data_IF_378628608037
#
_entry.id   IF_378628608037
#
_cell.length_a   1.000
_cell.length_b   1.000
_cell.length_c   1.000
_cell.angle_alpha   90.00
_cell.angle_beta   90.00
_cell.angle_gamma   90.00
#
_symmetry.space_group_name_H-M   'P 1'
#
loop_
_entity.id
_entity.type
_entity.pdbx_description
1 polymer ?
#
# COMPACT_ATOMS: atom_id res chain seq x y z
N UNK A 1 -18.25 30.10 -2.20
CA UNK A 1 -17.80 28.32 -1.93
C UNK A 1 -18.18 27.42 -2.32
N UNK A 2 -19.62 27.11 -2.92
CA UNK A 2 -20.39 25.90 -4.04
C UNK A 2 -18.86 25.55 -4.88
N UNK A 3 -18.74 26.36 -5.40
CA UNK A 3 -17.59 26.19 -6.52
C UNK A 3 -16.19 25.99 -6.61
N UNK A 4 -15.76 25.91 -5.22
CA UNK A 4 -14.60 25.97 -4.64
C UNK A 4 -14.57 24.14 -3.94
N UNK A 5 -15.45 24.34 -3.30
CA UNK A 5 -15.73 22.48 -3.29
C UNK A 5 -16.23 21.66 -4.27
N UNK A 6 -16.75 22.06 -5.57
CA UNK A 6 -16.74 21.60 -7.14
C UNK A 6 -15.46 21.43 -7.31
N UNK A 7 -14.57 21.82 -7.84
CA UNK A 7 -13.30 22.42 -7.84
C UNK A 7 -12.97 21.69 -7.66
N UNK A 8 -12.53 21.28 -6.12
CA UNK A 8 -11.48 20.71 -4.96
C UNK A 8 -12.11 18.97 -5.58
N UNK A 9 -13.33 18.36 -4.85
CA UNK A 9 -14.34 17.47 -5.22
C UNK A 9 -13.35 16.73 -6.95
N UNK A 10 -13.59 17.61 -7.81
CA UNK A 10 -13.34 17.27 -9.39
C UNK A 10 -11.54 16.88 -9.24
N UNK A 11 -10.78 17.73 -8.75
CA UNK A 11 -9.24 17.16 -8.45
C UNK A 11 -9.18 16.48 -8.20
N UNK A 12 -9.40 15.86 -6.87
CA UNK A 12 -9.65 14.29 -6.11
C UNK A 12 -10.33 13.33 -7.29
N UNK A 13 -11.03 13.18 -7.83
CA UNK A 13 -11.47 12.03 -8.73
C UNK A 13 -10.91 12.52 -9.57
N UNK A 14 -9.97 13.13 -10.50
CA UNK A 14 -9.12 13.22 -11.75
C UNK A 14 -7.77 12.42 -11.13
N UNK A 15 -7.55 12.79 -9.63
CA UNK A 15 -5.79 12.34 -9.06
C UNK A 15 -5.98 10.52 -9.05
N UNK A 16 -7.48 10.01 -8.79
CA UNK A 16 -7.50 8.64 -8.72
C UNK A 16 -7.15 8.10 -10.36
N UNK A 17 -7.62 8.83 -11.32
CA UNK A 17 -7.71 7.98 -12.87
C UNK A 17 -6.32 8.13 -13.36
N UNK A 18 -5.70 8.70 -12.71
CA UNK A 18 -4.20 8.68 -13.69
C UNK A 18 -3.65 7.62 -13.98
N UNK A 19 -3.46 6.76 -13.56
CA UNK A 19 -3.37 5.38 -14.35
C UNK A 19 -3.99 4.85 -15.06
N UNK A 20 -4.77 5.18 -15.30
CA UNK A 20 -6.08 4.81 -16.52
C UNK A 20 -5.81 5.42 -17.95
N UNK A 21 -5.90 6.90 -17.52
CA UNK A 21 -5.50 7.22 -18.53
C UNK A 21 -3.91 7.57 -19.20
N UNK A 22 -2.85 7.09 -18.80
CA UNK A 22 -1.58 7.28 -19.10
C UNK A 22 -0.56 5.91 -18.81
N UNK A 23 -0.35 5.09 -19.66
CA UNK A 23 0.12 3.59 -19.35
C UNK A 23 1.13 4.04 -18.14
N UNK A 24 1.07 3.45 -16.89
CA UNK A 24 1.84 3.51 -15.74
C UNK A 24 3.17 2.76 -16.19
N UNK A 25 3.43 1.71 -17.10
CA UNK A 25 4.72 0.78 -16.95
C UNK A 25 5.31 1.39 -18.48
N UNK A 26 5.99 0.63 -18.94
CA UNK A 26 7.27 1.22 -19.81
C UNK A 26 7.14 0.17 -20.59
N UNK A 27 6.76 1.04 -22.07
CA UNK A 27 6.42 0.77 -23.45
C UNK A 27 7.64 -1.04 -24.02
N UNK A 28 9.29 -0.35 -23.64
CA UNK A 28 10.31 -1.30 -23.47
C UNK A 28 10.03 -3.10 -22.49
N UNK A 29 9.50 -4.08 -23.54
CA UNK A 29 9.68 -4.84 -22.70
C UNK A 29 10.80 -5.59 -21.51
N UNK A 30 11.67 -5.27 -21.62
CA UNK A 30 12.50 -5.97 -20.50
C UNK A 30 12.91 -4.86 -19.53
N UNK A 31 12.47 -3.71 -19.25
CA UNK A 31 12.03 -2.79 -18.30
C UNK A 31 11.01 -3.03 -17.61
N UNK A 32 9.76 -3.23 -18.48
CA UNK A 32 8.32 -3.79 -18.07
C UNK A 32 8.52 -4.68 -16.86
N UNK A 33 9.05 -6.13 -17.92
CA UNK A 33 9.04 -7.22 -17.07
C UNK A 33 9.38 -6.75 -15.41
N UNK A 34 10.63 -5.83 -15.39
CA UNK A 34 10.89 -5.87 -13.64
C UNK A 34 9.79 -4.87 -12.82
N UNK A 35 9.50 -4.13 -13.86
CA UNK A 35 8.60 -2.98 -13.16
C UNK A 35 7.18 -4.22 -12.51
N UNK A 36 6.63 -4.84 -13.76
CA UNK A 36 5.69 -5.59 -13.07
C UNK A 36 5.93 -6.73 -12.20
N UNK A 37 7.34 -7.49 -11.89
CA UNK A 37 8.03 -8.22 -10.68
C UNK A 37 7.79 -7.64 -9.64
N UNK A 38 8.26 -6.24 -9.51
CA UNK A 38 8.04 -5.23 -8.12
C UNK A 38 6.52 -5.46 -7.71
N UNK A 39 5.65 -4.71 -8.57
CA UNK A 39 4.18 -3.85 -8.58
C UNK A 39 3.57 -5.97 -8.17
N UNK A 40 3.84 -6.95 -8.32
CA UNK A 40 3.84 -8.40 -7.95
C UNK A 40 3.69 -8.58 -6.25
N UNK A 41 5.20 -8.07 -5.91
CA UNK A 41 5.83 -8.54 -4.91
C UNK A 41 5.15 -7.53 -3.54
N UNK A 42 4.93 -6.35 -4.56
CA UNK A 42 4.44 -5.17 -3.36
C UNK A 42 3.07 -5.35 -2.83
N UNK A 43 2.06 -5.93 -4.13
CA UNK A 43 0.42 -6.99 -4.04
C UNK A 43 0.66 -8.05 -2.91
N UNK A 44 1.24 -8.66 -3.15
CA UNK A 44 1.41 -9.72 -2.19
C UNK A 44 1.49 -9.65 -0.67
N UNK A 45 2.51 -8.25 -0.37
CA UNK A 45 3.11 -7.80 1.14
C UNK A 45 1.76 -6.92 1.71
N UNK A 46 0.97 -6.13 0.55
CA UNK A 46 -0.07 -5.09 0.69
C UNK A 46 -0.96 -5.80 2.17
N UNK A 47 -1.01 -6.61 1.95
CA UNK A 47 -1.61 -6.84 3.89
C UNK A 47 -1.27 -6.99 4.65
N UNK A 48 0.36 -7.45 4.91
CA UNK A 48 1.37 -7.62 5.68
C UNK A 48 1.57 -6.11 6.03
N UNK A 49 1.44 -5.11 5.38
CA UNK A 49 1.70 -4.16 5.08
C UNK A 49 0.48 -2.83 6.19
N UNK A 50 -0.89 -3.45 6.10
CA UNK A 50 -1.82 -3.01 6.29
C UNK A 50 -1.94 -2.95 7.58
N UNK A 51 -1.75 -4.44 7.97
CA UNK A 51 -1.97 -4.56 9.85
C UNK A 51 -1.06 -4.51 10.59
N UNK A 52 0.55 -3.70 9.40
CA UNK A 52 1.74 -3.38 10.14
C UNK A 52 1.51 -1.73 10.39
N UNK A 53 0.95 -0.94 9.29
CA UNK A 53 0.31 0.60 9.77
C UNK A 53 -0.48 0.38 10.57
N UNK A 54 -1.43 -0.31 11.05
CA UNK A 54 -2.51 -0.49 11.65
C UNK A 54 -2.27 -1.01 13.23
N UNK A 55 -0.63 -1.54 13.53
CA UNK A 55 -0.14 -2.10 14.49
C UNK A 55 -0.78 -3.01 14.81
N UNK A 56 -1.58 -3.89 14.50
CA UNK A 56 -1.95 -4.77 14.23
C UNK A 56 -1.72 -6.76 14.56
N UNK A 57 -0.19 -6.29 13.94
CA UNK A 57 0.90 -7.43 14.10
C UNK A 57 1.67 -7.20 15.29
N UNK A 58 2.02 -6.08 16.00
CA UNK A 58 2.25 -5.68 17.22
C UNK A 58 2.14 -6.85 18.79
N UNK A 59 3.19 -7.44 19.13
CA UNK A 59 3.11 -8.38 20.10
C UNK A 59 2.28 -8.17 21.35
N UNK A 60 1.17 -8.30 22.12
CA UNK A 60 0.84 -8.10 23.17
C UNK A 60 1.73 -8.09 23.90
N UNK A 61 1.53 -7.01 25.07
CA UNK A 61 2.62 -6.76 25.61
C UNK A 61 1.82 -7.60 27.40
N UNK A 62 0.68 -7.87 27.20
CA UNK A 62 0.10 -8.14 28.28
C UNK A 62 0.39 -9.97 29.09
N UNK A 63 0.88 -10.89 27.97
CA UNK A 63 1.04 -12.26 27.65
C UNK A 63 2.73 -12.54 28.06
N UNK A 64 3.26 -12.99 29.12
CA UNK A 64 4.68 -13.37 28.93
C UNK A 64 4.87 -14.52 28.19
N UNK A 65 5.18 -14.25 26.46
CA UNK A 65 5.91 -15.24 25.89
C UNK A 65 6.79 -16.39 26.52
N UNK A 66 6.63 -17.54 26.32
CA UNK A 66 7.47 -18.60 27.13
C UNK A 66 8.48 -18.88 25.66
N UNK A 67 9.39 -17.66 26.07
CA UNK A 67 10.46 -18.23 25.06
C UNK A 67 11.44 -18.88 26.08
N UNK A 68 11.84 -20.13 25.42
CA UNK A 68 12.96 -21.23 26.31
C UNK A 68 12.61 -21.14 28.08
N UNK A 69 11.39 -21.33 28.43
CA UNK A 69 11.66 -21.61 29.70
C UNK A 69 11.54 -20.21 30.59
N UNK A 70 11.85 -19.26 30.28
CA UNK A 70 11.71 -18.14 30.76
C UNK A 70 9.91 -17.69 31.04
N UNK A 71 10.09 -17.04 32.33
CA UNK A 71 8.63 -16.28 31.92
C UNK A 71 9.43 -14.53 32.42
N UNK A 72 9.06 -13.35 31.50
CA UNK A 72 9.67 -12.41 31.94
C UNK A 72 8.35 -11.29 32.62
#
# INVERSE_FOLDING_TARGET
MQKLVLAVISCLLLTMAVGCVVPIYSADPDRRVQQLIYTSEDLRLLLDEWERAWMLDHPDHMTPYRTHGGII
#
